data_IF_613353224979
#
_entry.id   IF_613353224979
#
_cell.length_a   1.000
_cell.length_b   1.000
_cell.length_c   1.000
_cell.angle_alpha   90.00
_cell.angle_beta   90.00
_cell.angle_gamma   90.00
#
_symmetry.space_group_name_H-M   'P 1'
#
loop_
_entity.id
_entity.type
_entity.pdbx_description
1 polymer ?
#
# COMPACT_ATOMS: atom_id res chain seq x y z
N UNK A 1 12.82 1.28 -31.32
CA UNK A 1 11.80 1.96 -30.95
C UNK A 1 10.70 2.13 -31.14
N UNK A 2 9.49 1.51 -30.63
CA UNK A 2 7.82 1.49 -30.77
C UNK A 2 7.61 2.38 -29.90
N UNK A 3 7.17 3.55 -30.30
CA UNK A 3 6.99 4.52 -29.32
C UNK A 3 4.94 4.34 -29.37
N UNK A 4 4.29 3.44 -29.71
CA UNK A 4 3.15 3.18 -29.59
C UNK A 4 2.62 2.30 -28.93
N UNK A 5 4.24 1.09 -28.85
CA UNK A 5 4.26 -0.03 -28.00
C UNK A 5 4.59 0.57 -26.45
N UNK A 6 5.67 1.61 -26.57
CA UNK A 6 5.98 2.13 -25.37
C UNK A 6 4.88 3.02 -24.58
N UNK A 7 4.24 3.71 -25.34
CA UNK A 7 2.76 4.52 -24.55
C UNK A 7 1.82 2.89 -24.14
N UNK A 8 1.50 2.53 -24.61
CA UNK A 8 0.48 1.31 -24.19
C UNK A 8 1.29 0.41 -22.87
N UNK A 9 2.71 0.50 -22.87
CA UNK A 9 3.07 -0.19 -21.74
C UNK A 9 3.00 0.61 -20.58
N UNK A 10 2.77 1.82 -20.90
CA UNK A 10 2.42 2.83 -19.71
C UNK A 10 0.70 2.75 -19.28
N UNK A 11 0.00 2.69 -20.40
CA UNK A 11 -1.45 2.75 -20.02
C UNK A 11 -1.29 1.18 -19.29
N UNK A 12 -0.62 0.15 -19.00
CA UNK A 12 -0.85 -1.44 -18.80
C UNK A 12 -0.29 -1.60 -17.66
N UNK A 13 -0.29 -0.08 -16.97
CA UNK A 13 0.87 -0.34 -15.41
C UNK A 13 1.75 -1.70 -15.42
N UNK A 14 2.53 -1.71 -16.84
CA UNK A 14 3.29 -2.37 -17.00
C UNK A 14 5.08 -2.12 -15.93
N UNK A 15 5.24 -3.08 -14.86
CA UNK A 15 6.02 -2.51 -13.79
C UNK A 15 5.33 -2.29 -12.52
N UNK A 16 4.35 -2.05 -12.40
CA UNK A 16 2.97 -2.20 -11.12
C UNK A 16 3.57 -3.52 -10.20
N UNK A 17 4.07 -2.94 -8.77
CA UNK A 17 3.78 -4.08 -8.20
C UNK A 17 2.81 -4.41 -7.10
N UNK A 18 2.89 -5.89 -7.10
CA UNK A 18 1.54 -6.20 -6.11
C UNK A 18 1.94 -7.04 -4.95
N UNK A 19 1.91 -6.77 -3.74
CA UNK A 19 2.18 -7.58 -2.73
C UNK A 19 0.46 -7.78 -1.99
N UNK A 20 0.38 -8.42 -1.17
CA UNK A 20 -0.24 -8.84 -0.15
C UNK A 20 -0.11 -9.16 1.25
N UNK A 21 -0.30 -8.22 1.95
CA UNK A 21 -0.12 -8.79 3.77
C UNK A 21 -1.08 -9.17 4.51
N UNK A 22 -0.77 -10.20 5.46
CA UNK A 22 -1.68 -10.76 6.46
C UNK A 22 -1.10 -10.51 7.56
N UNK A 23 -1.98 -9.79 8.57
CA UNK A 23 -1.11 -9.04 9.56
C UNK A 23 -2.10 -9.37 11.21
N UNK A 24 -1.82 -9.48 11.97
CA UNK A 24 -2.54 -9.59 13.48
C UNK A 24 -2.51 -8.14 14.33
N UNK A 25 -3.18 -7.54 14.46
CA UNK A 25 -2.77 -6.55 15.51
C UNK A 25 -1.67 -7.06 16.90
N UNK A 26 -1.16 -5.69 17.07
CA UNK A 26 -1.12 -4.56 16.72
C UNK A 26 0.21 -4.44 15.32
N UNK A 27 -0.43 -3.96 14.19
CA UNK A 27 0.28 -3.33 13.11
C UNK A 27 0.43 -2.08 12.24
N UNK A 28 2.25 -1.50 11.97
CA UNK A 28 2.03 -0.50 11.12
C UNK A 28 2.65 -0.52 10.28
N UNK A 29 2.00 -0.38 9.13
CA UNK A 29 2.81 -0.05 7.28
C UNK A 29 3.33 0.81 7.05
N UNK A 30 4.30 1.53 6.67
CA UNK A 30 4.23 2.88 6.47
C UNK A 30 4.69 2.82 4.80
N UNK A 31 3.99 3.20 3.73
CA UNK A 31 4.64 3.33 2.72
C UNK A 31 5.33 4.06 2.09
N UNK A 32 6.77 3.84 1.84
CA UNK A 32 7.65 5.09 1.61
C UNK A 32 8.16 5.02 0.36
N UNK A 33 7.99 4.34 -0.38
CA UNK A 33 8.89 4.19 -1.98
C UNK A 33 8.01 5.48 -2.75
N UNK A 34 7.30 6.04 -1.91
CA UNK A 34 6.42 7.53 -3.16
C UNK A 34 5.78 7.25 -4.45
N UNK A 35 5.29 5.95 -4.59
CA UNK A 35 4.44 5.43 -5.67
C UNK A 35 3.63 6.11 -6.28
N UNK A 36 3.57 6.75 -7.59
CA UNK A 36 2.85 7.87 -7.82
C UNK A 36 1.19 7.63 -7.97
N UNK A 37 0.71 6.28 -7.52
CA UNK A 37 -0.54 5.86 -7.42
C UNK A 37 0.09 4.59 -6.64
N UNK A 38 -0.69 4.12 -5.52
CA UNK A 38 -0.85 3.24 -4.85
C UNK A 38 -2.50 2.85 -4.64
N UNK A 39 -2.63 1.72 -4.57
CA UNK A 39 -4.11 1.09 -4.82
C UNK A 39 -3.82 -0.15 -3.27
N UNK A 40 -4.77 0.07 -2.67
CA UNK A 40 -5.14 -0.46 -1.73
C UNK A 40 -6.05 -1.14 -1.10
N UNK A 41 -6.41 -2.76 -1.13
CA UNK A 41 -7.78 -3.35 -0.84
C UNK A 41 -7.82 -3.93 0.39
N UNK A 42 -8.63 -3.75 1.11
CA UNK A 42 -8.40 -4.76 2.23
C UNK A 42 -10.00 -5.91 1.91
N UNK A 43 -8.91 -6.83 1.71
CA UNK A 43 -9.43 -8.09 1.62
C UNK A 43 -9.93 -8.86 3.07
N UNK A 44 -9.73 -8.47 3.72
CA UNK A 44 -10.55 -8.58 5.48
C UNK A 44 -9.56 -8.38 6.51
N UNK A 45 -11.12 -7.56 7.21
CA UNK A 45 -11.01 -6.97 8.94
C UNK A 45 -11.01 -5.37 8.75
N UNK A 46 -9.92 -4.40 8.94
CA UNK A 46 -10.37 -2.84 8.78
C UNK A 46 -9.04 -2.45 9.51
N UNK A 47 -9.02 -1.11 9.34
CA UNK A 47 -7.79 -0.22 9.38
C UNK A 47 -7.97 1.30 8.98
N UNK A 48 -6.64 2.14 8.98
CA UNK A 48 -6.80 3.63 8.68
C UNK A 48 -5.65 3.82 7.93
N UNK A 49 -5.94 4.20 7.11
CA UNK A 49 -5.28 4.62 6.29
C UNK A 49 -4.78 6.24 6.36
N UNK A 50 -3.70 6.69 7.32
CA UNK A 50 -3.58 7.96 7.61
C UNK A 50 -2.27 8.91 6.09
N UNK A 51 -2.83 9.54 5.42
CA UNK A 51 -1.91 10.24 4.65
C UNK A 51 -0.93 11.39 5.29
N UNK A 52 -0.02 11.41 4.52
CA UNK A 52 0.80 12.72 4.57
C UNK A 52 0.00 14.18 5.33
N UNK A 53 -1.07 14.36 4.44
CA UNK A 53 -1.73 15.40 4.57
C UNK A 53 -3.06 15.06 4.07
N UNK A 54 -3.95 15.66 5.07
CA UNK A 54 -5.61 15.16 5.21
C UNK A 54 -5.79 14.52 6.53
N UNK A 55 -7.08 14.50 6.76
CA UNK A 55 -7.29 13.44 8.07
C UNK A 55 -7.17 11.65 7.30
N UNK A 56 -7.66 10.93 8.55
CA UNK A 56 -7.51 10.01 8.40
C UNK A 56 -8.39 9.17 7.78
N UNK A 57 -8.26 8.19 7.14
CA UNK A 57 -9.33 7.33 6.25
C UNK A 57 -9.64 6.24 6.81
N UNK A 58 -10.72 5.49 7.45
CA UNK A 58 -10.97 4.26 7.81
C UNK A 58 -11.62 3.31 6.86
N UNK A 59 -10.76 2.22 6.75
CA UNK A 59 -11.16 1.05 5.44
C UNK A 59 -11.70 -0.14 5.96
N UNK A 60 -12.67 -0.88 5.99
CA UNK A 60 -13.33 -1.62 6.45
C UNK A 60 -13.13 -2.77 4.90
N UNK A 61 -14.01 -4.04 5.05
CA UNK A 61 -13.69 -5.29 4.46
C UNK A 61 -14.44 -4.68 3.09
N UNK A 62 -13.70 -5.18 2.30
CA UNK A 62 -13.78 -5.54 0.66
C UNK A 62 -13.64 -3.88 0.22
N UNK A 63 -13.21 -2.93 1.17
CA UNK A 63 -12.99 -1.57 0.91
C UNK A 63 -11.61 -1.20 -0.29
N UNK A 64 -12.08 -0.73 -1.09
CA UNK A 64 -10.52 0.40 -1.88
C UNK A 64 -10.10 1.64 -1.97
N UNK A 65 -9.54 1.92 -1.69
CA UNK A 65 -8.36 3.22 -1.72
C UNK A 65 -7.85 3.50 -2.74
N UNK A 66 -7.45 4.47 -3.19
CA UNK A 66 -6.55 5.16 -3.99
C UNK A 66 -5.32 6.33 -3.40
N UNK A 67 -4.37 5.59 -3.23
CA UNK A 67 -3.16 7.00 -2.66
C UNK A 67 -2.59 7.39 -3.88
N UNK A 68 -2.66 8.76 -3.97
CA UNK A 68 -1.92 9.68 -4.71
C UNK A 68 -0.61 9.81 -4.17
N UNK A 69 0.27 9.62 -4.82
CA UNK A 69 1.71 10.26 -4.51
C UNK A 69 1.98 11.77 -4.87
N UNK A 70 3.29 11.70 -5.03
CA UNK A 70 4.61 10.96 -4.39
C UNK A 70 4.36 11.07 -2.57
N UNK A 71 3.41 11.84 -2.29
CA UNK A 71 3.59 11.81 -0.70
C UNK A 71 3.27 10.12 -0.05
N UNK A 72 4.12 10.52 1.13
CA UNK A 72 3.96 9.14 2.02
C UNK A 72 2.94 8.46 2.75
N UNK A 73 2.41 7.32 3.27
CA UNK A 73 1.30 7.48 3.98
C UNK A 73 1.61 6.13 4.72
N UNK A 74 0.68 5.82 6.11
CA UNK A 74 0.71 4.92 6.73
C UNK A 74 -0.77 4.06 7.06
N UNK A 75 -0.52 2.74 6.90
CA UNK A 75 -1.73 1.81 7.30
C UNK A 75 -1.63 1.27 8.41
N UNK A 76 -2.60 1.44 9.46
CA UNK A 76 -2.51 1.15 10.54
C UNK A 76 -3.90 0.33 11.48
N UNK A 77 -3.70 -0.61 12.43
CA UNK A 77 -5.08 -1.17 12.57
C UNK A 77 -5.77 -0.40 13.36
N UNK A 78 -4.97 0.68 13.84
CA UNK A 78 -5.63 1.87 15.46
C UNK A 78 -4.90 2.82 14.73
N UNK A 79 -5.45 4.17 15.13
CA UNK A 79 -5.06 5.89 14.75
C UNK A 79 -4.01 5.85 16.24
N UNK A 80 -3.77 4.84 17.30
CA UNK A 80 -3.02 5.14 18.62
C UNK A 80 -2.17 3.59 18.77
N UNK A 81 -2.55 3.06 17.76
CA UNK A 81 -1.61 1.78 18.37
C UNK A 81 -0.09 2.28 18.36
N UNK A 82 0.36 1.14 18.93
CA UNK A 82 1.68 0.97 19.44
C UNK A 82 2.89 0.42 19.43
N UNK A 83 2.69 -0.27 17.18
CA UNK A 83 3.12 -0.95 16.94
C UNK A 83 3.81 0.13 16.30
N UNK A 84 5.66 -0.05 16.31
CA UNK A 84 6.56 0.44 15.32
C UNK A 84 6.51 0.04 13.90
N UNK A 85 6.50 1.31 13.02
CA UNK A 85 6.25 1.31 11.77
C UNK A 85 7.17 0.33 10.89
N UNK A 86 6.75 -0.36 10.12
CA UNK A 86 7.59 -1.28 9.35
C UNK A 86 7.51 -0.50 7.81
N UNK A 87 8.68 0.24 7.41
CA UNK A 87 8.79 0.47 6.18
C UNK A 87 8.57 -0.40 4.80
N UNK A 88 7.43 0.26 4.16
CA UNK A 88 6.72 -0.43 3.08
C UNK A 88 7.23 -0.09 1.46
N UNK A 89 8.01 -0.46 0.67
CA UNK A 89 8.27 -0.35 -0.49
C UNK A 89 8.41 -1.07 -1.56
N UNK A 90 9.04 -1.21 -2.40
CA UNK A 90 9.36 -2.49 -3.85
C UNK A 90 9.70 -3.46 -3.23
N UNK A 91 10.06 -3.86 -2.10
CA UNK A 91 10.74 -5.34 -1.64
C UNK A 91 9.06 -5.84 -0.67
N UNK A 92 8.20 -5.19 -0.55
CA UNK A 92 7.16 -5.72 0.18
C UNK A 92 5.97 -6.30 -1.06
N UNK A 93 6.12 -6.02 -2.45
CA UNK A 93 5.74 -6.04 -2.99
C UNK A 93 6.30 -7.37 -4.26
N UNK A 94 7.27 -7.99 -3.76
CA UNK A 94 8.00 -9.13 -4.70
C UNK A 94 6.78 -10.48 -3.91
N UNK A 95 6.34 -11.18 -5.19
CA UNK A 95 5.40 -12.69 -4.62
C UNK A 95 6.01 -13.10 -4.58
N UNK A 96 8.00 -13.77 -4.29
CA UNK A 96 8.57 -14.51 -3.74
C UNK A 96 8.98 -14.59 -1.83
N UNK A 97 8.27 -13.40 -1.47
CA UNK A 97 8.62 -12.99 -0.39
C UNK A 97 6.57 -12.54 0.19
N UNK A 98 5.82 -12.65 -1.01
CA UNK A 98 4.88 -12.98 -0.26
C UNK A 98 3.76 -12.15 0.69
N UNK A 99 4.42 -11.08 0.38
CA UNK A 99 3.61 -9.51 1.36
C UNK A 99 4.47 -10.10 2.82
N UNK A 100 4.30 -8.70 3.02
CA UNK A 100 4.93 -8.87 5.16
C UNK A 100 3.78 -9.50 5.63
N UNK A 101 4.53 -10.90 5.93
CA UNK A 101 3.66 -12.02 7.17
C UNK A 101 4.45 -11.68 8.50
N UNK A 102 3.89 -10.25 8.77
CA UNK A 102 4.00 -9.98 10.42
C UNK A 102 3.68 -11.42 11.15
N UNK A 103 3.86 -12.19 11.88
CA UNK A 103 3.21 -12.77 12.57
C UNK A 103 3.26 -12.54 14.30
#
# INVERSE_FOLDING_TARGET
MDVFGDLFRGVRAHGSLFGSSTLAPPWNLHFVDGAPLTLCTVLNGAGWIVPEHGPPERLGDYETVVVRGPGTFTFVDELDTDAEPVACGEDCATPEQGGTRHR
#
